data_IF_484334269905
#
_entry.id   IF_484334269905
#
_cell.length_a   1.000
_cell.length_b   1.000
_cell.length_c   1.000
_cell.angle_alpha   90.00
_cell.angle_beta   90.00
_cell.angle_gamma   90.00
#
_symmetry.space_group_name_H-M   'P 1'
#
loop_
_entity.id
_entity.type
_entity.pdbx_description
1 polymer ?
#
# COMPACT_ATOMS: atom_id res chain seq x y z
N UNK A 1 16.66 -9.87 18.68
CA UNK A 1 16.28 -8.31 18.31
C UNK A 1 15.53 -8.15 17.60
N UNK A 2 14.64 -7.28 18.02
CA UNK A 2 13.86 -6.76 16.28
C UNK A 2 13.83 -5.88 15.66
N UNK A 3 13.94 -6.38 14.56
CA UNK A 3 14.43 -5.66 13.61
C UNK A 3 13.85 -3.70 13.58
N UNK A 4 14.95 -3.08 13.33
CA UNK A 4 14.61 -1.64 13.48
C UNK A 4 13.48 -1.35 12.59
N UNK A 5 13.67 -1.30 11.32
CA UNK A 5 12.29 -1.32 10.34
C UNK A 5 11.06 -1.94 10.76
N UNK A 6 11.16 -3.01 11.74
CA UNK A 6 9.79 -3.37 11.57
C UNK A 6 9.32 -2.54 12.87
N UNK A 7 9.95 -2.14 13.65
CA UNK A 7 9.55 -1.57 15.23
C UNK A 7 9.14 0.16 14.51
N UNK A 8 9.91 0.55 13.43
CA UNK A 8 9.05 1.97 12.82
C UNK A 8 8.36 1.65 12.01
N UNK A 9 7.86 0.66 11.06
CA UNK A 9 6.99 0.26 10.68
C UNK A 9 5.21 0.20 11.59
N UNK A 10 5.56 -0.34 12.55
CA UNK A 10 4.62 -0.50 13.43
C UNK A 10 4.20 0.55 14.19
N UNK A 11 5.67 1.77 14.75
CA UNK A 11 5.04 2.95 14.85
C UNK A 11 4.41 3.52 14.03
N UNK A 12 4.67 4.14 12.70
CA UNK A 12 4.07 4.51 11.47
C UNK A 12 1.96 4.21 11.46
N UNK A 13 2.45 2.81 11.69
CA UNK A 13 0.70 1.98 11.46
C UNK A 13 -0.12 2.69 12.60
N UNK A 14 0.38 2.83 14.31
CA UNK A 14 0.13 3.43 15.00
C UNK A 14 -0.31 4.68 14.89
N UNK A 15 0.44 5.27 14.69
CA UNK A 15 -0.06 7.16 14.38
C UNK A 15 -0.93 7.20 13.26
N UNK A 16 -1.01 6.51 12.21
CA UNK A 16 -1.67 6.21 11.39
C UNK A 16 -3.17 6.02 11.94
N UNK A 17 -3.22 4.72 12.64
CA UNK A 17 -4.64 4.70 13.23
C UNK A 17 -5.22 5.74 14.41
N UNK A 18 -3.87 6.78 15.19
CA UNK A 18 -4.67 7.52 15.88
C UNK A 18 -4.71 9.04 15.35
N UNK A 19 -4.70 9.05 13.86
CA UNK A 19 -5.22 10.04 12.75
C UNK A 19 -3.60 10.93 12.94
N UNK A 20 -2.95 11.20 13.27
CA UNK A 20 -1.56 11.64 13.21
C UNK A 20 -0.81 11.47 11.39
N UNK A 21 -1.41 12.05 10.86
CA UNK A 21 -1.16 11.04 9.45
C UNK A 21 0.07 11.64 8.18
N UNK A 22 0.25 13.00 9.33
CA UNK A 22 1.40 13.84 8.56
C UNK A 22 2.77 13.29 9.05
N UNK A 23 2.81 12.46 10.34
CA UNK A 23 4.21 11.63 11.10
C UNK A 23 4.27 10.60 10.36
N UNK A 24 3.01 9.45 10.18
CA UNK A 24 2.86 8.53 9.52
C UNK A 24 3.37 8.19 8.17
N UNK A 25 2.67 9.42 7.29
CA UNK A 25 3.10 9.62 5.86
C UNK A 25 4.91 9.65 5.80
N UNK A 26 5.06 10.31 6.28
CA UNK A 26 6.55 10.73 6.20
C UNK A 26 7.51 9.03 6.41
N UNK A 27 6.80 8.57 7.39
CA UNK A 27 7.64 7.17 7.59
C UNK A 27 7.55 6.16 6.65
N UNK A 28 5.81 6.52 6.06
CA UNK A 28 5.79 5.25 4.80
C UNK A 28 6.32 5.55 3.44
N UNK A 29 7.04 6.94 3.48
CA UNK A 29 7.66 7.55 2.57
C UNK A 29 9.24 6.96 2.56
N UNK A 30 9.51 7.07 3.76
CA UNK A 30 11.20 6.92 3.87
C UNK A 30 10.86 4.92 3.76
N UNK A 31 10.22 4.51 4.46
CA UNK A 31 10.26 2.96 3.90
C UNK A 31 9.72 2.48 2.65
N UNK A 32 9.05 3.04 1.72
CA UNK A 32 8.63 3.03 0.56
C UNK A 32 9.47 3.41 -0.54
N UNK A 33 10.63 4.08 -0.21
CA UNK A 33 12.22 5.02 -0.81
C UNK A 33 12.61 3.92 -0.86
N UNK A 34 13.00 2.76 -0.05
CA UNK A 34 14.25 1.84 0.38
C UNK A 34 13.82 0.64 -0.57
N UNK A 35 14.63 0.57 -1.33
CA UNK A 35 14.91 -0.59 -2.38
C UNK A 35 14.48 -1.45 -2.06
N UNK A 36 13.82 -2.56 -1.85
CA UNK A 36 13.61 -3.67 -1.67
C UNK A 36 12.90 -4.89 -2.48
N UNK A 37 13.05 -4.44 -4.32
CA UNK A 37 12.93 -5.31 -5.45
C UNK A 37 13.62 -6.40 -5.31
N UNK A 38 14.67 -6.53 -5.10
CA UNK A 38 15.21 -7.74 -5.24
C UNK A 38 15.77 -8.24 -4.01
N UNK A 39 14.84 -7.69 -2.40
CA UNK A 39 15.28 -8.34 -1.24
C UNK A 39 14.64 -9.87 -1.30
N UNK A 40 15.14 -10.89 -0.75
CA UNK A 40 14.77 -12.17 -0.59
C UNK A 40 14.57 -12.33 0.74
N UNK A 41 14.81 -10.83 1.62
CA UNK A 41 14.29 -11.16 2.85
C UNK A 41 12.79 -10.78 2.97
N UNK A 42 12.00 -11.97 3.71
CA UNK A 42 10.67 -11.93 4.17
C UNK A 42 10.31 -10.44 4.66
N UNK A 43 10.63 -10.15 5.92
CA UNK A 43 10.83 -9.14 6.63
C UNK A 43 10.99 -7.87 5.95
N UNK A 44 12.14 -7.83 5.25
CA UNK A 44 12.06 -6.62 3.97
C UNK A 44 10.66 -5.89 2.74
N UNK A 45 10.72 -7.33 2.21
CA UNK A 45 9.29 -7.09 0.85
C UNK A 45 8.43 -7.06 1.57
N UNK A 46 7.65 -7.94 3.41
CA UNK A 46 6.87 -6.97 4.02
C UNK A 46 6.85 -5.76 4.87
N UNK A 47 7.54 -5.11 5.10
CA UNK A 47 8.20 -3.84 5.72
C UNK A 47 8.10 -2.67 4.22
N UNK A 48 8.43 -3.17 3.18
CA UNK A 48 7.98 -2.16 2.11
C UNK A 48 6.49 -2.79 1.58
N UNK A 49 6.09 -3.13 1.45
CA UNK A 49 4.74 -4.46 0.96
C UNK A 49 3.60 -2.90 1.35
N UNK A 50 3.61 -3.60 3.27
CA UNK A 50 2.87 -2.39 4.02
C UNK A 50 3.05 -1.20 3.96
N UNK A 51 4.54 -0.65 3.85
CA UNK A 51 4.80 0.96 3.77
C UNK A 51 3.62 1.11 2.66
N UNK A 52 4.38 0.83 1.80
CA UNK A 52 3.67 1.40 -0.09
C UNK A 52 2.25 1.18 0.10
N UNK A 53 1.33 0.67 0.80
CA UNK A 53 0.21 0.08 0.88
C UNK A 53 -0.65 1.84 1.47
N UNK A 54 0.15 1.58 2.89
CA UNK A 54 -0.38 2.94 3.66
C UNK A 54 -0.15 4.73 3.19
N UNK A 55 1.02 4.15 2.22
CA UNK A 55 1.56 5.62 1.73
C UNK A 55 0.63 5.53 0.32
N UNK A 56 0.08 5.08 -0.44
CA UNK A 56 -0.89 4.91 -1.21
C UNK A 56 -2.37 5.39 -0.62
N UNK A 57 -2.80 4.38 0.18
CA UNK A 57 -3.93 4.87 1.31
C UNK A 57 -3.92 6.84 1.62
N UNK A 58 -2.51 7.34 2.19
CA UNK A 58 -2.81 8.51 2.54
C UNK A 58 -2.99 9.13 0.90
N UNK A 59 -2.48 9.42 -0.22
CA UNK A 59 -2.76 9.86 -1.27
C UNK A 59 -4.33 9.66 -1.57
N UNK A 60 -4.52 8.09 -1.72
CA UNK A 60 -5.97 8.11 -1.75
C UNK A 60 -7.11 8.95 -0.60
N UNK A 61 -6.60 8.94 -0.04
CA UNK A 61 -7.86 9.92 1.03
C UNK A 61 -7.53 10.85 1.16
N UNK A 62 -6.08 11.45 1.03
CA UNK A 62 -6.00 12.95 1.40
C UNK A 62 -5.25 13.02 3.12
N UNK A 63 -4.76 12.05 3.37
CA UNK A 63 -4.39 12.08 4.81
C UNK A 63 -2.68 12.53 5.18
N UNK A 64 -3.05 13.61 5.26
CA UNK A 64 -1.44 14.09 5.60
C UNK A 64 -0.83 14.75 4.35
N UNK A 65 -1.34 14.59 3.13
CA UNK A 65 -0.72 14.92 1.70
C UNK A 65 -2.12 15.60 0.86
N UNK A 66 -1.70 16.33 -0.02
CA UNK A 66 -2.69 16.86 -0.82
C UNK A 66 -3.57 15.03 -1.68
N UNK A 67 -4.47 15.16 -1.92
CA UNK A 67 -5.55 14.10 -2.50
C UNK A 67 -4.88 13.76 -3.86
N UNK A 68 -3.82 12.69 -4.08
CA UNK A 68 -3.45 12.23 -5.46
C UNK A 68 -3.70 10.22 -5.31
N UNK A 69 -5.04 10.48 -6.59
CA UNK A 69 -5.74 9.06 -5.96
C UNK A 69 -4.75 8.30 -7.57
N UNK A 70 -4.62 9.59 -8.74
CA UNK A 70 -3.46 8.82 -9.68
C UNK A 70 -2.30 8.45 -9.50
N UNK A 71 -1.61 9.09 -8.76
CA UNK A 71 -0.37 8.82 -7.75
C UNK A 71 -0.31 7.23 -7.36
N UNK A 72 -1.82 7.29 -6.11
CA UNK A 72 -1.89 6.07 -5.93
C UNK A 72 -1.96 4.51 -6.42
N UNK A 73 -2.53 5.01 -7.62
CA UNK A 73 -2.81 3.97 -8.35
C UNK A 73 -1.51 3.54 -9.19
N UNK A 74 -0.74 4.31 -9.84
CA UNK A 74 0.75 4.47 -10.21
C UNK A 74 1.69 3.99 -9.08
N UNK A 75 1.31 3.79 -7.75
CA UNK A 75 2.20 3.31 -7.02
C UNK A 75 1.58 1.95 -7.02
N UNK A 76 0.47 1.48 -7.21
CA UNK A 76 -0.18 -0.28 -6.69
C UNK A 76 0.18 -0.67 -8.60
N UNK A 77 0.74 -0.48 -9.79
CA UNK A 77 1.27 -0.73 -11.02
C UNK A 77 2.19 -0.66 -11.10
N UNK A 78 3.38 -0.54 -10.26
CA UNK A 78 4.66 -0.50 -10.34
C UNK A 78 5.28 -1.69 -9.74
N UNK A 79 4.45 -2.53 -9.22
CA UNK A 79 5.02 -4.18 -8.28
C UNK A 79 4.61 -5.11 -9.31
N UNK A 80 6.00 -5.64 -9.21
CA UNK A 80 5.69 -7.19 -9.96
C UNK A 80 6.15 -8.62 -8.95
N UNK A 81 6.58 -8.05 -7.74
CA UNK A 81 6.93 -9.29 -6.87
C UNK A 81 5.57 -9.45 -6.40
N UNK A 82 5.10 -11.20 -6.20
CA UNK A 82 4.32 -12.03 -6.12
C UNK A 82 3.66 -11.36 -4.65
N UNK A 83 4.61 -11.64 -3.91
CA UNK A 83 3.80 -11.27 -2.12
C UNK A 83 3.41 -9.47 -1.89
N UNK A 84 4.07 -8.54 -2.78
CA UNK A 84 4.00 -7.42 -2.83
C UNK A 84 2.33 -7.20 -3.85
N UNK A 85 2.33 -8.00 -4.69
CA UNK A 85 1.58 -7.88 -5.79
C UNK A 85 0.02 -8.42 -5.05
N UNK A 86 -0.28 -9.30 -3.76
CA UNK A 86 -1.48 -9.53 -2.83
C UNK A 86 -1.54 -8.07 -2.10
N UNK A 87 -0.78 -7.25 -1.50
CA UNK A 87 -1.01 -6.08 -1.04
C UNK A 87 -1.84 -4.69 -1.63
N UNK A 88 -0.79 -4.73 -2.96
CA UNK A 88 -1.33 -3.55 -4.21
C UNK A 88 -2.86 -3.96 -4.82
N UNK A 89 -2.78 -5.55 -5.09
CA UNK A 89 -4.07 -6.17 -5.53
C UNK A 89 -5.31 -6.18 -4.14
N UNK A 90 -4.93 -5.83 -3.13
CA UNK A 90 -6.07 -5.48 -1.60
C UNK A 90 -6.58 -3.92 -1.70
N UNK A 91 -5.13 -2.92 -2.64
CA UNK A 91 -5.69 -1.48 -2.84
C UNK A 91 -6.49 -1.39 -4.17
N UNK A 92 -6.30 -2.15 -5.27
CA UNK A 92 -6.65 -1.83 -6.29
C UNK A 92 -8.60 -2.47 -6.05
N UNK A 93 -8.49 -3.74 -5.45
CA UNK A 93 -10.00 -3.95 -4.84
C UNK A 93 -10.64 -2.94 -4.01
N UNK A 94 -10.11 -2.15 -3.45
CA UNK A 94 -10.81 -1.38 -2.68
C UNK A 94 -10.99 -0.01 -3.66
N UNK A 95 -10.09 0.36 -4.60
CA UNK A 95 -10.59 1.17 -5.33
C UNK A 95 -11.94 0.85 -6.32
N UNK A 96 -11.65 -0.95 -6.84
CA UNK A 96 -13.26 -0.87 -7.52
C UNK A 96 -14.56 -0.92 -7.01
N UNK A 97 -14.29 -1.10 -5.57
CA UNK A 97 -15.59 -1.42 -4.61
C UNK A 97 -16.26 -0.41 -4.20
N UNK A 98 -15.46 1.20 -3.99
CA UNK A 98 -15.76 2.58 -3.64
C UNK A 98 -16.04 3.23 -4.94
N UNK A 99 -15.83 2.60 -5.77
CA UNK A 99 -16.30 3.38 -7.42
C UNK A 99 -15.60 4.82 -7.22
N UNK A 100 -15.10 5.40 -8.23
CA UNK A 100 -14.21 7.06 -8.10
C UNK A 100 -13.79 7.64 -9.39
N UNK A 101 -14.07 8.96 -9.64
CA UNK A 101 -13.82 9.58 -11.04
C UNK A 101 -14.06 8.83 -11.86
N UNK A 102 -15.21 8.72 -12.34
CA UNK A 102 -15.05 7.56 -14.14
C UNK A 102 -14.80 6.46 -13.82
N UNK A 103 -13.84 6.09 -12.62
CA UNK A 103 -14.12 4.44 -13.04
C UNK A 103 -15.27 3.92 -12.28
N UNK A 104 -15.92 4.04 -12.83
CA UNK A 104 -16.83 2.77 -12.92
C UNK A 104 -17.21 1.54 -11.50
N UNK A 105 -17.88 1.33 -10.71
CA UNK A 105 -17.95 0.98 -9.73
C UNK A 105 -17.73 -0.66 -10.43
N UNK A 106 -16.96 -0.98 -10.36
CA UNK A 106 -17.09 -2.41 -10.75
C UNK A 106 -16.25 -3.96 -9.74
N UNK A 107 -17.54 -4.30 -9.21
CA UNK A 107 -17.06 -5.07 -8.48
C UNK A 107 -16.77 -6.76 -8.79
N UNK A 108 -16.60 -6.56 -10.30
CA UNK A 108 -16.60 -8.13 -10.59
C UNK A 108 -15.11 -7.88 -11.02
N UNK A 109 -14.70 -6.74 -11.56
CA UNK A 109 -13.41 -6.46 -11.78
C UNK A 109 -12.48 -6.64 -10.13
N UNK A 110 -12.96 -6.01 -8.98
CA UNK A 110 -12.52 -6.81 -7.98
C UNK A 110 -12.69 -7.92 -7.57
N UNK A 111 -13.56 -8.80 -7.72
CA UNK A 111 -13.49 -10.36 -7.59
C UNK A 111 -12.57 -10.90 -8.71
N UNK A 112 -12.70 -10.69 -9.58
CA UNK A 112 -11.35 -11.17 -10.32
C UNK A 112 -10.02 -10.90 -10.24
N UNK A 113 -9.16 -9.66 -9.83
CA UNK A 113 -8.38 -9.30 -9.00
C UNK A 113 -8.52 -10.14 -7.75
N UNK A 114 -8.54 -10.53 -6.86
CA UNK A 114 -9.22 -11.42 -5.35
C UNK A 114 -8.37 -13.00 -6.31
N UNK A 115 -9.33 -13.11 -7.18
CA UNK A 115 -9.42 -14.95 -7.51
C UNK A 115 -8.08 -14.54 -8.37
N UNK A 116 -7.29 -13.50 -8.95
CA UNK A 116 -5.97 -13.57 -9.65
C UNK A 116 -5.09 -14.02 -8.47
N UNK A 117 -5.09 -13.47 -7.55
CA UNK A 117 -4.10 -13.51 -6.10
C UNK A 117 -4.45 -14.84 -4.82
N UNK A 118 -5.72 -15.24 -5.27
CA UNK A 118 -5.80 -17.03 -4.74
C UNK A 118 -5.53 -18.01 -6.19
N UNK A 119 -4.09 -18.90 -5.96
CA UNK A 119 -3.81 -20.04 -6.44
C UNK A 119 -3.08 -19.28 -7.42
N UNK A 120 -1.41 -19.47 -6.80
CA UNK A 120 -0.02 -20.15 -7.42
C UNK A 120 0.38 -20.72 -6.13
#
# INVERSE_FOLDING_TARGET
MEDFDVIVLKNAINAYKKREYKSALQTFKSLASKDYSDSTDKNDIKIYGQATFYLALCYMNGYGVIQNKGYALSIANHYTNDEIKFIVTCLKVSYNISGYNNIKRDKNEAFNLINTIKLK
#
